data_IF_934079957629
#
_entry.id   IF_934079957629
#
_cell.length_a   1.000
_cell.length_b   1.000
_cell.length_c   1.000
_cell.angle_alpha   90.00
_cell.angle_beta   90.00
_cell.angle_gamma   90.00
#
_symmetry.space_group_name_H-M   'P 1'
#
loop_
_entity.id
_entity.type
_entity.pdbx_description
1 polymer ?
#
# COMPACT_ATOMS: atom_id res chain seq x y z
N UNK A 1 -14.35 16.35 -16.17
CA UNK A 1 -13.80 14.66 -15.85
C UNK A 1 -12.27 14.59 -16.11
N UNK A 2 -11.87 15.60 -17.01
CA UNK A 2 -10.23 15.95 -17.22
C UNK A 2 -9.49 15.88 -15.84
N UNK A 3 -9.59 16.20 -14.45
CA UNK A 3 -8.99 16.40 -13.84
C UNK A 3 -9.18 14.43 -13.00
N UNK A 4 -9.66 13.71 -12.96
CA UNK A 4 -9.68 12.43 -12.85
C UNK A 4 -9.18 11.31 -13.55
N UNK A 5 -9.31 11.25 -14.88
CA UNK A 5 -8.26 10.95 -15.88
C UNK A 5 -7.12 9.79 -15.25
N UNK A 6 -6.38 10.99 -15.08
CA UNK A 6 -4.75 10.68 -14.61
C UNK A 6 -4.89 9.61 -13.33
N UNK A 7 -5.57 10.38 -12.27
CA UNK A 7 -5.56 8.79 -11.04
C UNK A 7 -6.37 7.96 -11.23
N UNK A 8 -7.52 8.23 -12.33
CA UNK A 8 -8.18 6.78 -12.18
C UNK A 8 -7.43 5.69 -13.25
N UNK A 9 -6.65 6.37 -14.27
CA UNK A 9 -6.04 5.79 -14.98
C UNK A 9 -5.00 4.94 -13.92
N UNK A 10 -3.88 5.45 -13.89
CA UNK A 10 -3.21 5.02 -12.78
C UNK A 10 -3.58 4.01 -11.50
N UNK A 11 -5.07 4.09 -10.74
CA UNK A 11 -5.55 3.29 -10.00
C UNK A 11 -5.76 2.18 -10.88
N UNK A 12 -6.20 1.97 -12.28
CA UNK A 12 -6.65 0.99 -12.75
C UNK A 12 -5.20 0.15 -13.52
N UNK A 13 -4.04 0.92 -13.95
CA UNK A 13 -3.18 -0.27 -13.95
C UNK A 13 -2.20 -0.99 -12.90
N UNK A 14 -2.17 0.01 -11.49
CA UNK A 14 -2.11 -0.83 -10.55
C UNK A 14 -2.42 -2.06 -9.96
N UNK A 15 -4.14 -1.67 -10.24
CA UNK A 15 -4.98 -2.81 -9.91
C UNK A 15 -4.36 -4.09 -10.67
N UNK A 16 -4.52 -3.64 -11.86
CA UNK A 16 -4.44 -4.84 -12.99
C UNK A 16 -2.86 -5.34 -12.57
N UNK A 17 -2.27 -4.66 -12.37
CA UNK A 17 -0.46 -5.10 -12.36
C UNK A 17 -1.14 -6.15 -10.75
N UNK A 18 -1.20 -5.67 -10.31
CA UNK A 18 -1.35 -6.54 -8.85
C UNK A 18 -1.93 -7.37 -8.81
N UNK A 19 -3.31 -7.67 -9.54
CA UNK A 19 -4.29 -8.45 -9.49
C UNK A 19 -3.68 -9.87 -10.13
N UNK A 20 -3.16 -9.63 -11.62
CA UNK A 20 -2.29 -10.87 -12.57
C UNK A 20 -1.47 -10.98 -11.94
N UNK A 21 -0.12 -10.27 -10.96
CA UNK A 21 0.67 -10.75 -10.44
C UNK A 21 0.24 -11.70 -9.02
N UNK A 22 -0.86 -11.52 -8.64
CA UNK A 22 -1.37 -12.58 -7.37
C UNK A 22 -1.89 -13.65 -8.00
N UNK A 23 -2.31 -13.18 -8.78
CA UNK A 23 -3.36 -14.59 -9.37
C UNK A 23 -2.18 -15.18 -10.09
N UNK A 24 -1.36 -15.26 -10.54
CA UNK A 24 -0.14 -15.78 -11.53
C UNK A 24 0.83 -16.45 -10.40
N UNK A 25 0.74 -16.14 -9.09
CA UNK A 25 1.40 -17.06 -8.02
C UNK A 25 0.33 -17.96 -7.27
N UNK A 26 -0.71 -17.29 -7.44
CA UNK A 26 -1.72 -18.51 -6.30
C UNK A 26 -1.78 -19.30 -7.79
N UNK A 27 -1.39 -19.68 -8.60
CA UNK A 27 -2.37 -20.57 -9.51
C UNK A 27 -0.30 -21.81 -10.35
N UNK A 28 0.47 -21.22 -10.33
CA UNK A 28 1.87 -21.32 -10.54
C UNK A 28 2.58 -21.85 -9.26
N UNK A 29 2.30 -21.11 -8.39
CA UNK A 29 3.38 -21.92 -7.06
C UNK A 29 2.65 -22.59 -5.89
N UNK A 30 3.35 -23.48 -4.72
CA UNK A 30 2.75 -23.85 -3.95
C UNK A 30 3.22 -23.09 -2.34
N UNK A 31 2.27 -22.80 -1.49
CA UNK A 31 2.47 -21.90 -0.41
C UNK A 31 4.02 -22.18 -0.03
N UNK A 32 4.93 -21.38 0.52
CA UNK A 32 5.98 -21.07 0.64
C UNK A 32 7.23 -21.51 -0.46
N UNK A 33 7.11 -21.69 -1.31
CA UNK A 33 7.77 -21.79 -2.80
C UNK A 33 8.61 -20.31 -2.98
N UNK A 34 9.76 -21.17 -3.42
CA UNK A 34 10.34 -19.62 -3.47
C UNK A 34 10.77 -19.74 -5.15
N UNK A 35 11.31 -18.66 -5.68
CA UNK A 35 11.97 -18.50 -7.50
C UNK A 35 13.16 -17.20 -6.87
N UNK A 36 14.32 -17.29 -7.49
CA UNK A 36 15.30 -16.95 -7.09
C UNK A 36 15.26 -16.18 -8.36
N UNK A 37 15.00 -15.05 -8.26
CA UNK A 37 14.89 -13.78 -9.55
C UNK A 37 16.25 -12.94 -9.57
N UNK A 38 17.14 -12.70 -8.99
CA UNK A 38 18.52 -11.70 -8.78
C UNK A 38 18.82 -12.45 -7.94
N UNK A 39 19.84 -13.67 -8.00
CA UNK A 39 20.37 -14.71 -7.05
C UNK A 39 20.28 -14.17 -5.68
N UNK A 40 20.70 -14.29 -4.13
CA UNK A 40 19.82 -14.08 -2.73
C UNK A 40 19.32 -12.70 -2.65
N UNK A 41 19.09 -11.80 -3.64
CA UNK A 41 19.23 -10.53 -2.89
C UNK A 41 17.40 -10.30 -3.36
N UNK A 42 16.96 -10.97 -4.91
CA UNK A 42 15.46 -10.71 -4.87
C UNK A 42 14.98 -12.26 -5.20
N UNK A 43 13.87 -12.45 -4.21
CA UNK A 43 12.97 -14.16 -4.78
C UNK A 43 11.88 -13.63 -4.21
N UNK A 44 10.85 -14.46 -5.36
CA UNK A 44 9.31 -14.37 -5.43
C UNK A 44 9.35 -15.34 -4.70
N UNK A 45 8.97 -15.16 -3.14
CA UNK A 45 8.62 -15.87 -2.23
C UNK A 45 7.19 -15.90 -1.88
N UNK A 46 6.44 -17.07 -2.20
CA UNK A 46 4.72 -17.13 -2.25
C UNK A 46 4.17 -17.56 -0.62
N UNK A 47 3.82 -16.65 -0.01
CA UNK A 47 3.02 -16.38 1.07
C UNK A 47 1.84 -15.75 1.16
N UNK A 48 0.95 -15.87 1.96
CA UNK A 48 0.07 -15.79 2.11
C UNK A 48 -0.61 -14.73 3.76
N UNK A 49 -0.94 -13.60 3.87
CA UNK A 49 -1.38 -13.05 5.28
C UNK A 49 -3.33 -12.96 5.38
N UNK A 50 -3.44 -12.83 6.74
CA UNK A 50 -4.43 -12.60 7.22
C UNK A 50 -4.83 -11.40 6.97
N UNK A 51 -4.17 -10.63 6.62
CA UNK A 51 -4.14 -8.74 6.34
C UNK A 51 -3.55 -7.95 7.79
N UNK A 52 -3.03 -8.86 8.29
CA UNK A 52 -1.76 -8.15 9.51
C UNK A 52 -0.34 -7.97 9.29
N UNK A 53 0.05 -7.25 8.94
CA UNK A 53 1.11 -6.47 9.58
C UNK A 53 1.85 -7.31 10.47
N UNK A 54 3.34 -8.05 10.54
CA UNK A 54 4.25 -8.81 11.62
C UNK A 54 3.46 -10.13 11.95
N UNK A 55 2.76 -10.53 11.49
CA UNK A 55 2.11 -11.63 12.16
C UNK A 55 1.34 -11.89 12.98
N UNK A 56 0.82 -10.63 13.94
CA UNK A 56 0.05 -10.71 14.89
C UNK A 56 -2.05 -11.24 14.29
N UNK A 57 -1.70 -12.03 14.88
CA UNK A 57 -3.41 -12.93 14.48
C UNK A 57 -4.38 -12.41 15.73
N UNK A 58 -4.79 -11.36 15.05
CA UNK A 58 -6.28 -11.01 16.68
C UNK A 58 -7.82 -11.57 15.94
N UNK A 59 -8.03 -12.07 16.95
CA UNK A 59 -8.91 -12.35 17.39
C UNK A 59 -10.13 -13.65 16.00
N UNK A 60 -9.12 -14.61 15.50
CA UNK A 60 -10.00 -15.70 14.66
C UNK A 60 -10.63 -15.15 13.62
N UNK A 61 -11.63 -15.62 13.31
CA UNK A 61 -12.76 -15.60 12.51
C UNK A 61 -13.54 -14.47 12.23
N UNK A 62 -13.62 -14.04 13.35
CA UNK A 62 -14.45 -12.58 14.00
C UNK A 62 -13.35 -11.14 13.95
N UNK A 63 -12.27 -11.54 14.17
CA UNK A 63 -11.11 -9.92 14.05
C UNK A 63 -10.61 -10.28 12.61
N UNK A 64 -10.87 -10.96 11.70
CA UNK A 64 -10.41 -11.52 10.54
C UNK A 64 -11.78 -10.16 9.74
N UNK A 65 -13.14 -10.79 9.96
CA UNK A 65 -13.90 -10.07 8.92
C UNK A 65 -13.89 -8.83 9.65
N UNK A 66 -13.73 -8.49 11.27
CA UNK A 66 -13.72 -6.92 11.64
C UNK A 66 -12.61 -6.02 10.68
N UNK A 67 -11.18 -7.15 10.60
CA UNK A 67 -10.08 -5.94 9.97
C UNK A 67 -10.23 -6.16 8.47
N UNK A 68 -11.13 -7.03 8.00
CA UNK A 68 -11.83 -6.57 6.24
C UNK A 68 -12.31 -5.89 5.97
N UNK A 69 -13.66 -5.23 6.92
CA UNK A 69 -14.43 -4.55 7.47
C UNK A 69 -13.47 -2.96 7.63
N UNK A 70 -12.81 -2.78 8.55
CA UNK A 70 -11.95 -2.00 8.73
C UNK A 70 -11.54 -1.48 7.48
N UNK A 71 -10.56 -2.41 6.92
CA UNK A 71 -9.92 -1.72 5.67
C UNK A 71 -10.87 -1.12 4.53
N UNK A 72 -11.92 -1.70 4.53
CA UNK A 72 -13.12 -1.21 3.43
C UNK A 72 -13.38 0.02 4.01
N UNK A 73 -13.67 0.09 5.27
CA UNK A 73 -14.10 1.62 5.98
C UNK A 73 -12.60 2.43 5.69
N UNK A 74 -11.68 2.13 5.57
CA UNK A 74 -10.26 3.15 5.63
C UNK A 74 -10.47 3.55 4.17
N UNK A 75 -10.65 2.87 3.23
CA UNK A 75 -10.71 2.59 1.44
C UNK A 75 -11.41 3.52 1.10
N UNK A 76 -13.07 3.72 1.67
CA UNK A 76 -14.06 4.53 1.63
C UNK A 76 -13.43 5.87 1.99
N UNK A 77 -12.97 6.36 3.15
CA UNK A 77 -12.20 7.32 3.67
C UNK A 77 -11.39 8.00 2.71
N UNK A 78 -10.19 7.10 2.02
CA UNK A 78 -9.32 7.31 1.22
C UNK A 78 -10.00 7.58 -0.23
N UNK A 79 -10.84 7.30 -0.40
CA UNK A 79 -11.36 7.46 -1.99
C UNK A 79 -12.09 8.51 -1.84
N UNK A 80 -12.97 9.16 -0.80
CA UNK A 80 -13.72 10.07 -0.80
C UNK A 80 -12.90 11.37 -0.33
N UNK A 81 -11.19 11.34 0.33
CA UNK A 81 -10.41 12.05 0.53
C UNK A 81 -9.84 12.31 -1.21
N UNK A 82 -9.44 11.70 -1.85
CA UNK A 82 -8.82 11.74 -3.14
C UNK A 82 -10.20 12.62 -3.84
N UNK A 83 -11.28 11.90 -3.55
CA UNK A 83 -12.26 12.91 -4.88
C UNK A 83 -12.40 14.15 -4.21
N UNK A 84 -11.95 14.57 -2.68
CA UNK A 84 -12.01 16.25 -2.27
C UNK A 84 -11.01 16.74 -2.88
N UNK A 85 -9.71 15.84 -3.13
CA UNK A 85 -8.35 16.74 -3.34
C UNK A 85 -8.56 17.08 -4.85
N UNK A 86 -9.47 15.85 -5.51
CA UNK A 86 -9.54 16.42 -7.54
C UNK A 86 -10.60 17.45 -7.18
N UNK A 87 -11.13 17.81 -6.59
CA UNK A 87 -12.58 18.72 -6.52
C UNK A 87 -11.55 19.96 -6.35
N UNK A 88 -10.99 20.55 -5.11
CA UNK A 88 -10.46 21.61 -4.82
C UNK A 88 -8.98 21.88 -5.63
N UNK A 89 -8.94 21.02 -7.12
CA UNK A 89 -7.49 21.05 -7.71
C UNK A 89 -6.21 21.45 -6.73
N UNK A 90 -6.33 20.24 -6.02
CA UNK A 90 -4.96 20.54 -5.11
C UNK A 90 -3.61 19.81 -5.88
N UNK A 91 -2.38 20.04 -5.39
CA UNK A 91 -0.80 19.25 -6.12
C UNK A 91 -1.35 18.68 -6.48
N UNK A 92 -1.01 17.88 -8.04
CA UNK A 92 -0.94 17.18 -9.01
C UNK A 92 -0.14 15.74 -8.68
N UNK A 93 0.77 16.55 -7.85
CA UNK A 93 1.56 15.00 -7.31
C UNK A 93 0.94 14.46 -5.91
N UNK A 94 0.04 15.37 -4.85
CA UNK A 94 -1.23 14.55 -4.02
C UNK A 94 -1.84 13.72 -4.55
N UNK A 95 -2.23 14.26 -5.14
CA UNK A 95 -3.59 13.52 -5.95
C UNK A 95 -3.15 12.28 -6.53
N UNK A 96 -1.62 12.38 -7.39
CA UNK A 96 -1.79 10.82 -7.68
C UNK A 96 -1.14 9.93 -6.45
N UNK A 97 -0.30 10.59 -5.82
CA UNK A 97 -0.11 10.07 -4.34
C UNK A 97 -0.87 9.39 -3.51
N UNK A 98 -2.56 9.95 -3.38
CA UNK A 98 -3.42 9.44 -2.74
C UNK A 98 -4.25 8.59 -3.23
N UNK A 99 -4.05 8.78 -5.06
CA UNK A 99 -4.55 7.60 -6.07
C UNK A 99 -3.82 6.34 -6.06
N UNK A 100 -2.72 6.09 -5.69
CA UNK A 100 -1.30 5.22 -5.74
C UNK A 100 -2.09 4.14 -4.26
N UNK A 101 -1.83 5.23 -3.33
CA UNK A 101 -2.40 4.75 -2.24
C UNK A 101 -3.60 4.14 -1.66
N UNK A 102 -5.19 4.67 -2.91
CA UNK A 102 -5.90 4.17 -3.00
C UNK A 102 -6.35 2.71 -3.67
N UNK A 103 -5.08 2.59 -4.80
CA UNK A 103 -5.48 2.00 -5.43
C UNK A 103 -4.25 0.55 -4.80
N UNK A 104 -3.64 0.88 -3.92
CA UNK A 104 -3.09 -0.39 -3.20
C UNK A 104 -3.74 -0.61 -1.81
N UNK A 105 -4.22 -0.41 -1.44
CA UNK A 105 -5.51 -0.52 -0.43
C UNK A 105 -6.96 -1.22 -0.98
N UNK A 106 -6.88 -0.76 -2.36
CA UNK A 106 -8.18 -1.46 -3.10
C UNK A 106 -7.90 -2.71 -4.11
N UNK A 107 -6.89 -2.84 -3.89
CA UNK A 107 -5.87 -3.93 -4.43
C UNK A 107 -6.10 -5.63 -3.03
N UNK A 108 -5.38 -4.88 -1.84
CA UNK A 108 -5.45 -5.75 -0.90
C UNK A 108 -7.13 -6.09 0.05
N UNK A 109 -7.98 -5.30 -0.49
CA UNK A 109 -9.43 -5.60 -0.14
C UNK A 109 -9.67 -6.63 -1.12
N UNK A 110 -9.64 -6.69 -2.30
CA UNK A 110 -10.06 -8.04 -3.38
C UNK A 110 -9.96 -8.84 -2.91
N UNK A 111 -8.18 -9.05 -2.22
CA UNK A 111 -7.99 -10.08 -1.92
C UNK A 111 -8.69 -10.73 -0.81
N UNK A 112 -8.73 -9.73 0.22
CA UNK A 112 -9.08 -9.90 1.41
C UNK A 112 -11.04 -10.38 1.35
N UNK A 113 -11.52 -9.65 0.42
CA UNK A 113 -12.98 -10.10 0.14
C UNK A 113 -13.43 -10.90 -0.54
N UNK A 114 -12.54 -11.15 -1.37
CA UNK A 114 -13.27 -12.58 -2.83
C UNK A 114 -12.10 -13.37 -3.05
N UNK A 115 -10.69 -13.55 -2.66
CA UNK A 115 -10.28 -15.25 -3.10
C UNK A 115 -10.24 -15.93 -2.38
N UNK A 116 -11.48 -15.78 -1.08
CA UNK A 116 -11.44 -17.54 -0.22
C UNK A 116 -12.13 -17.86 -1.28
N UNK A 117 -13.25 -16.93 -1.67
CA UNK A 117 -14.38 -17.62 -2.38
C UNK A 117 -13.78 -17.92 -4.20
N UNK A 118 -12.94 -17.11 -4.66
CA UNK A 118 -12.37 -17.13 -5.28
C UNK A 118 -12.16 -18.47 -6.17
N UNK A 119 -11.10 -18.67 -5.14
CA UNK A 119 -10.01 -20.00 -4.77
C UNK A 119 -10.99 -21.50 -4.38
N UNK A 120 -11.84 -20.64 -3.78
CA UNK A 120 -12.51 -21.86 -3.14
C UNK A 120 -11.98 -22.73 -1.10
N UNK A 121 -11.20 -21.91 -1.32
CA UNK A 121 -10.92 -22.15 0.35
C UNK A 121 -11.36 -21.62 1.66
N UNK A 122 -12.08 -20.34 1.30
CA UNK A 122 -12.64 -19.81 2.17
C UNK A 122 -14.24 -18.61 2.05
N UNK A 123 -14.85 -18.59 2.86
CA UNK A 123 -15.93 -17.64 2.58
C UNK A 123 -15.67 -16.15 2.19
N UNK A 124 -16.71 -15.55 2.01
CA UNK A 124 -16.58 -13.93 1.83
C UNK A 124 -16.05 -13.36 2.73
N UNK A 125 -15.39 -12.32 2.59
CA UNK A 125 -14.59 -10.99 3.97
C UNK A 125 -13.26 -12.49 4.78
N UNK A 126 -12.97 -13.49 4.18
CA UNK A 126 -12.06 -14.40 4.78
C UNK A 126 -10.89 -14.87 3.84
N UNK A 127 -11.05 -13.87 2.96
CA UNK A 127 -9.84 -14.24 1.90
C UNK A 127 -8.29 -13.48 1.96
N UNK A 128 -7.42 -14.38 2.41
CA UNK A 128 -5.85 -13.72 2.22
C UNK A 128 -4.94 -13.44 1.18
N UNK A 129 -4.37 -12.22 1.62
CA UNK A 129 -3.43 -11.54 0.82
C UNK A 129 -2.59 -12.18 0.20
N UNK A 130 -2.42 -12.24 -1.09
CA UNK A 130 -1.02 -12.86 -1.93
C UNK A 130 0.58 -12.09 -1.33
N UNK A 131 0.85 -12.21 -0.84
CA UNK A 131 2.93 -12.05 -0.78
C UNK A 131 3.30 -12.34 -1.44
N UNK A 132 4.06 -11.75 -2.20
CA UNK A 132 5.35 -12.58 -2.99
C UNK A 132 6.90 -11.53 -3.35
N UNK A 133 6.71 -10.36 -3.35
CA UNK A 133 7.80 -9.84 -3.10
C UNK A 133 8.77 -10.07 -1.92
N UNK A 134 10.00 -10.49 -2.42
CA UNK A 134 10.87 -10.68 -0.63
C UNK A 134 12.24 -10.04 -1.23
N UNK A 135 13.32 -9.30 -0.20
CA UNK A 135 14.65 -8.50 -0.14
C UNK A 135 14.59 -8.93 1.07
N UNK A 136 15.45 -9.83 1.07
CA UNK A 136 16.56 -9.78 2.19
C UNK A 136 17.60 -9.14 2.13
N UNK A 137 18.00 -7.88 3.26
CA UNK A 137 18.99 -7.13 2.89
C UNK A 137 20.06 -7.86 3.85
N UNK A 138 19.59 -7.97 4.98
CA UNK A 138 20.92 -8.48 5.88
C UNK A 138 20.76 -10.06 6.44
N UNK A 139 21.46 -10.90 5.92
CA UNK A 139 21.64 -12.33 6.35
C UNK A 139 23.26 -12.52 7.59
N UNK A 140 23.07 -12.55 9.01
CA UNK A 140 24.01 -12.99 9.09
C UNK A 140 23.89 -14.03 10.60
N UNK A 141 24.94 -14.25 11.21
CA UNK A 141 25.05 -14.70 12.43
C UNK A 141 25.46 -13.92 13.86
N UNK A 142 24.97 -13.37 14.78
CA UNK A 142 24.94 -12.88 15.96
C UNK A 142 26.15 -13.20 16.29
N UNK A 143 27.53 -12.05 16.79
CA UNK A 143 28.60 -12.68 17.36
C UNK A 143 28.39 -13.22 18.59
N UNK A 144 29.15 -14.53 19.10
CA UNK A 144 29.07 -15.00 19.67
C UNK A 144 29.02 -14.71 21.65
N UNK A 145 29.59 -13.09 21.24
CA UNK A 145 29.72 -12.30 22.00
C UNK A 145 28.45 -11.36 22.90
N UNK A 146 27.95 -11.56 21.67
CA UNK A 146 26.10 -10.65 21.59
C UNK A 146 25.28 -11.77 23.05
N UNK A 147 24.78 -10.70 23.63
CA UNK A 147 24.37 -10.98 24.75
C UNK A 147 23.38 -12.28 25.08
N UNK A 148 22.45 -11.56 24.31
CA UNK A 148 20.74 -12.55 24.45
C UNK A 148 20.70 -13.74 22.78
N UNK A 149 21.44 -12.99 22.06
CA UNK A 149 20.89 -13.72 20.32
C UNK A 149 22.50 -14.25 20.23
N UNK A 150 23.62 -14.46 21.05
CA UNK A 150 24.94 -14.88 20.29
C UNK A 150 25.00 -16.31 19.73
N UNK A 151 25.59 -16.16 18.36
CA UNK A 151 25.30 -17.81 17.53
C UNK A 151 23.80 -17.67 16.65
N UNK A 152 22.73 -17.04 17.21
CA UNK A 152 21.75 -17.41 16.13
C UNK A 152 21.40 -16.62 15.00
N UNK A 153 20.75 -17.10 14.24
CA UNK A 153 20.90 -16.46 13.12
C UNK A 153 19.95 -15.42 13.16
N UNK A 154 20.73 -14.36 12.03
CA UNK A 154 19.83 -13.38 12.25
C UNK A 154 19.58 -12.62 10.25
N UNK A 155 18.51 -12.31 10.41
CA UNK A 155 17.59 -11.85 9.33
C UNK A 155 17.31 -10.48 9.40
N UNK A 156 17.59 -9.46 9.21
CA UNK A 156 17.20 -7.89 8.67
C UNK A 156 16.63 -8.04 7.43
N UNK A 157 15.29 -7.48 7.66
CA UNK A 157 14.04 -7.08 6.79
C UNK A 157 13.61 -8.88 6.25
N UNK A 158 12.74 -9.40 6.99
CA UNK A 158 11.95 -10.84 6.83
C UNK A 158 10.85 -10.15 6.23
N UNK A 159 10.19 -8.97 6.14
CA UNK A 159 8.96 -8.66 5.36
C UNK A 159 8.52 -9.12 3.97
N UNK A 160 7.77 -10.03 3.73
CA UNK A 160 7.36 -10.19 2.54
C UNK A 160 5.77 -9.09 2.04
N UNK A 161 6.22 -8.74 1.00
CA UNK A 161 5.00 -7.67 0.34
C UNK A 161 4.51 -7.94 -1.03
N UNK A 162 3.03 -7.38 -1.53
CA UNK A 162 3.16 -7.57 -2.95
C UNK A 162 2.96 -5.75 -3.29
N UNK A 163 2.72 -6.09 -4.87
CA UNK A 163 3.05 -4.56 -5.47
C UNK A 163 1.77 -3.24 -4.70
N UNK A 164 0.73 -3.98 -4.37
CA UNK A 164 -0.19 -3.28 -3.77
C UNK A 164 0.15 -2.76 -2.56
N UNK A 165 1.08 -3.21 -1.78
CA UNK A 165 1.60 -2.52 -0.14
C UNK A 165 3.01 -1.56 -0.57
N UNK A 166 3.91 -1.87 -2.09
CA UNK A 166 4.79 -1.52 -2.33
C UNK A 166 4.09 0.23 -2.98
N UNK A 167 2.42 0.25 -3.53
CA UNK A 167 2.21 1.45 -4.02
C UNK A 167 2.04 2.17 -2.86
N UNK A 168 1.17 1.51 -1.67
CA UNK A 168 0.66 2.45 -0.31
C UNK A 168 1.92 3.01 0.10
N UNK A 169 3.34 2.20 -0.03
CA UNK A 169 4.42 2.64 0.70
C UNK A 169 5.08 3.87 0.33
N UNK A 170 4.96 3.92 -1.01
CA UNK A 170 5.93 4.85 -2.62
C UNK A 170 4.73 6.00 -2.08
N UNK A 171 3.90 6.00 -2.22
CA UNK A 171 2.59 6.91 -2.07
C UNK A 171 2.60 7.84 -0.70
N UNK A 172 3.05 7.18 -0.25
CA UNK A 172 3.13 7.47 1.44
C UNK A 172 4.35 8.17 1.28
N UNK A 173 5.43 7.79 1.43
CA UNK A 173 6.47 8.48 1.72
C UNK A 173 6.95 9.52 1.01
N UNK A 174 6.51 9.56 -0.28
CA UNK A 174 6.54 10.53 -1.12
C UNK A 174 5.64 11.46 -1.01
N UNK A 175 4.25 11.73 -0.42
CA UNK A 175 4.06 12.45 0.27
C UNK A 175 4.44 13.03 1.56
N UNK A 176 5.33 12.37 2.16
CA UNK A 176 6.15 12.90 3.42
C UNK A 176 7.00 13.91 2.94
N UNK A 177 7.83 13.27 2.16
CA UNK A 177 9.38 14.00 1.33
C UNK A 177 8.66 15.27 0.85
N UNK A 178 7.38 15.73 -0.02
CA UNK A 178 7.27 16.31 -0.80
C UNK A 178 6.25 17.28 0.14
N UNK A 179 5.42 17.17 0.98
CA UNK A 179 4.62 17.83 2.24
C UNK A 179 4.88 18.99 2.04
N UNK A 180 6.41 19.78 2.28
CA UNK A 180 6.17 21.30 2.18
C UNK A 180 5.72 21.56 0.95
N UNK A 181 6.19 21.40 -0.22
CA UNK A 181 5.37 21.17 -1.77
C UNK A 181 4.07 21.23 -1.59
N UNK A 182 3.41 20.06 -0.90
CA UNK A 182 1.69 19.85 -1.46
C UNK A 182 1.13 20.74 -0.51
N UNK A 183 1.44 21.83 0.38
CA UNK A 183 0.98 21.84 1.41
C UNK A 183 1.32 23.54 1.35
N UNK A 184 1.91 23.69 0.81
CA UNK A 184 2.21 25.13 0.43
C UNK A 184 1.19 25.97 0.29
N UNK A 185 0.96 27.21 1.62
CA UNK A 185 -0.44 28.06 1.29
C UNK A 185 -0.45 28.87 0.16
N UNK A 186 -1.40 29.18 0.11
CA UNK A 186 -1.42 30.15 -1.07
C UNK A 186 -1.59 31.48 -0.09
N UNK A 187 -0.05 31.78 0.38
CA UNK A 187 -0.36 33.32 0.65
C UNK A 187 -1.64 34.26 -0.43
N UNK A 188 -2.74 34.13 -0.15
CA UNK A 188 -3.62 35.45 -0.29
C UNK A 188 -2.91 36.59 -0.38
N UNK A 189 -2.83 37.02 -1.36
CA UNK A 189 -2.21 38.65 -1.51
C UNK A 189 -3.70 39.40 -1.06
N UNK A 190 -3.29 39.75 0.27
CA UNK A 190 -4.37 40.88 0.56
C UNK A 190 -4.40 41.71 -0.94
N UNK A 191 -5.61 41.75 -1.91
CA UNK A 191 -5.36 42.83 -2.61
C UNK A 191 -6.05 44.58 -2.05
N UNK A 192 -4.87 44.84 -1.55
CA UNK A 192 -4.70 46.20 -0.84
C UNK A 192 -5.76 47.00 -1.42
N UNK A 193 -6.92 47.60 -0.65
CA UNK A 193 -8.01 48.10 -0.90
C UNK A 193 -7.68 49.55 -1.10
N UNK A 194 -6.18 49.99 -0.73
CA UNK A 194 -5.82 51.25 -0.49
C UNK A 194 -5.20 51.53 -1.68
N UNK A 195 -5.37 51.72 -2.86
CA UNK A 195 -4.76 52.71 -3.99
C UNK A 195 -6.61 53.56 -4.52
N UNK A 196 -5.69 54.66 -4.23
CA UNK A 196 -6.17 56.00 -4.92
C UNK A 196 -7.97 56.50 -4.56
N UNK A 197 -7.97 56.61 -3.33
CA UNK A 197 -8.94 57.97 -3.23
C UNK A 197 -7.96 59.01 -2.88
N UNK A 198 -7.17 59.70 -3.93
CA UNK A 198 -7.19 61.20 -3.56
C UNK A 198 -7.61 62.09 -4.58
N UNK A 199 -8.84 62.47 -4.60
CA UNK A 199 -8.64 63.98 -5.49
C UNK A 199 -7.67 64.89 -5.23
N UNK A 200 -7.19 65.60 -6.05
CA UNK A 200 -6.84 67.16 -6.66
C UNK A 200 -6.31 67.63 -8.01
#
# INVERSE_FOLDING_TARGET
MKGYTKPLLLIFIVLLVDQVSKTWIKTNMYLGQEYKVLGDWFIIHFTENNGMAFGLEFGGEFGKLALSLFRIIAVGGIGYGLHYLIKRKNHRGLILNVALIFAGALGNIIDSVFYGVIYGYETLFHGRVVDMLYFPILKGTFPTWFPVWGGEPFEFFRPVFNLADAAISVGVITILIFQKTYFKEEVKDEIGINNETVED
#
